data_IF_983050578911
#
_entry.id   IF_983050578911
#
_cell.length_a   1.000
_cell.length_b   1.000
_cell.length_c   1.000
_cell.angle_alpha   90.00
_cell.angle_beta   90.00
_cell.angle_gamma   90.00
#
_symmetry.space_group_name_H-M   'P 1'
#
loop_
_entity.id
_entity.type
_entity.pdbx_description
1 polymer ?
#
# COMPACT_ATOMS: atom_id res chain seq x y z
N UNK A 1 3.30 9.51 22.44
CA UNK A 1 4.98 9.79 21.92
C UNK A 1 5.25 8.39 21.74
N UNK A 2 4.56 7.44 22.16
CA UNK A 2 4.91 5.57 21.54
C UNK A 2 4.80 5.74 19.94
N UNK A 3 3.83 6.46 19.97
CA UNK A 3 3.12 6.29 18.41
C UNK A 3 3.88 7.04 17.30
N UNK A 4 4.75 8.16 17.72
CA UNK A 4 5.52 9.07 17.01
C UNK A 4 6.61 7.77 16.49
N UNK A 5 7.63 7.05 18.23
CA UNK A 5 8.44 6.30 18.22
C UNK A 5 8.20 5.32 17.09
N UNK A 6 6.83 4.90 16.99
CA UNK A 6 6.65 3.46 15.86
C UNK A 6 6.74 4.20 14.82
N UNK A 7 6.61 4.94 14.25
CA UNK A 7 6.68 5.85 13.18
C UNK A 7 7.70 6.57 12.53
N UNK A 8 8.23 6.48 13.41
CA UNK A 8 10.02 6.52 13.13
C UNK A 8 10.85 5.72 12.98
N UNK A 9 10.46 4.55 13.51
CA UNK A 9 11.15 2.76 13.50
C UNK A 9 10.23 2.42 12.14
N UNK A 10 9.53 2.50 11.72
CA UNK A 10 9.06 2.62 10.27
C UNK A 10 10.19 2.86 9.40
N UNK A 11 10.09 4.07 9.33
CA UNK A 11 10.81 5.17 8.36
C UNK A 11 12.50 4.96 8.93
N UNK A 12 12.79 4.36 9.34
CA UNK A 12 14.70 4.17 9.53
C UNK A 12 14.42 2.87 9.13
N UNK A 13 13.69 1.80 9.11
CA UNK A 13 13.69 0.79 8.60
C UNK A 13 13.68 0.49 7.00
N UNK A 14 13.08 1.38 5.93
CA UNK A 14 12.91 1.59 5.02
C UNK A 14 11.42 0.62 4.69
N UNK A 15 11.88 0.05 3.39
CA UNK A 15 10.27 -0.37 2.79
C UNK A 15 10.75 -1.59 3.46
N UNK A 16 11.88 -2.23 3.25
CA UNK A 16 12.25 -3.78 3.50
C UNK A 16 11.63 -4.69 5.03
N UNK A 17 11.19 -3.04 5.67
CA UNK A 17 10.98 -3.64 6.96
C UNK A 17 9.16 -3.78 7.40
N UNK A 18 8.80 -3.24 5.90
CA UNK A 18 6.95 -3.37 6.11
C UNK A 18 6.73 -4.39 6.44
N UNK A 19 5.86 -5.26 6.89
CA UNK A 19 5.84 -6.66 7.21
C UNK A 19 4.65 -6.67 6.32
N UNK A 20 4.51 -7.99 5.52
CA UNK A 20 3.26 -8.18 4.08
C UNK A 20 2.12 -8.47 5.16
N UNK A 21 1.40 -8.06 4.29
CA UNK A 21 0.22 -8.12 4.61
C UNK A 21 -0.57 -9.24 3.71
N UNK A 22 -1.67 -9.83 4.95
CA UNK A 22 -2.33 -11.12 3.77
C UNK A 22 -3.71 -10.99 3.44
N UNK A 23 -4.16 -11.08 2.40
CA UNK A 23 -5.09 -10.95 1.49
C UNK A 23 -5.99 -10.11 2.15
N UNK A 24 -6.54 -10.46 3.15
CA UNK A 24 -7.90 -9.55 4.23
C UNK A 24 -7.73 -8.79 4.68
N UNK A 25 -5.96 -8.10 5.15
CA UNK A 25 -5.75 -7.28 5.48
C UNK A 25 -5.37 -5.65 4.52
N UNK A 26 -4.89 -6.91 3.28
CA UNK A 26 -4.89 -5.60 2.13
C UNK A 26 -5.93 -5.68 1.46
N UNK A 27 -7.11 -5.94 1.74
CA UNK A 27 -7.94 -5.79 1.27
C UNK A 27 -8.96 -4.58 1.91
N UNK A 28 -8.68 -4.80 3.27
CA UNK A 28 -8.70 -3.48 4.52
C UNK A 28 -8.16 -2.64 4.06
N UNK A 29 -6.95 -2.56 3.99
CA UNK A 29 -6.13 -1.33 3.44
C UNK A 29 -6.58 -0.48 2.39
N UNK A 30 -6.98 -1.09 1.50
CA UNK A 30 -7.53 -1.00 0.12
C UNK A 30 -8.45 0.08 -0.10
N UNK A 31 -9.52 -0.50 1.16
CA UNK A 31 -10.87 0.84 1.60
C UNK A 31 -10.34 1.93 1.81
N UNK A 32 -9.90 1.38 3.30
CA UNK A 32 -9.00 2.76 4.07
C UNK A 32 -8.26 3.73 3.11
N UNK A 33 -7.42 3.05 2.14
CA UNK A 33 -6.90 4.14 1.52
C UNK A 33 -8.14 4.91 0.79
N UNK A 34 -8.90 3.97 -0.15
CA UNK A 34 -10.15 5.10 -0.82
C UNK A 34 -10.77 6.02 -0.03
N UNK A 35 -11.31 5.05 1.54
CA UNK A 35 -12.15 6.58 2.19
C UNK A 35 -11.34 7.55 2.54
N UNK A 36 -10.01 7.28 3.22
CA UNK A 36 -8.73 8.29 4.11
C UNK A 36 -9.16 8.26 5.32
N UNK A 37 -10.33 8.05 6.20
CA UNK A 37 -10.36 7.23 7.18
C UNK A 37 -12.04 6.85 7.62
N UNK A 38 -12.16 6.46 8.61
CA UNK A 38 -13.82 5.82 8.81
C UNK A 38 -13.44 4.41 9.94
N UNK A 39 -14.34 4.38 10.20
CA UNK A 39 -15.09 3.51 11.48
C UNK A 39 -15.05 1.59 10.63
N UNK A 40 -15.19 1.17 11.75
CA UNK A 40 -15.48 -0.21 11.00
C UNK A 40 -16.47 -0.15 10.52
N UNK A 41 -18.05 -0.02 10.58
CA UNK A 41 -19.17 0.11 9.96
C UNK A 41 -18.80 0.82 8.82
N UNK A 42 -17.76 1.58 8.59
CA UNK A 42 -17.71 2.63 7.68
C UNK A 42 -16.97 1.72 6.43
N UNK A 43 -16.13 1.01 7.03
CA UNK A 43 -15.32 -0.30 6.03
C UNK A 43 -15.81 -1.02 5.40
N UNK A 44 -17.10 -1.58 6.39
CA UNK A 44 -17.72 -2.85 5.77
C UNK A 44 -18.56 -2.18 4.73
N UNK A 45 -19.36 -1.12 4.89
CA UNK A 45 -20.21 -0.57 3.98
C UNK A 45 -19.69 -0.31 2.77
N UNK A 46 -18.15 -0.08 2.48
CA UNK A 46 -17.63 0.21 1.47
C UNK A 46 -17.38 -0.97 0.78
N UNK A 47 -17.47 -1.97 1.14
CA UNK A 47 -16.71 -3.44 0.88
C UNK A 47 -17.93 -4.12 -0.02
N UNK A 48 -17.89 -4.78 -0.88
CA UNK A 48 -18.84 -5.76 -1.93
C UNK A 48 -19.26 -7.00 -1.46
N UNK A 49 -20.35 -7.02 -2.00
CA UNK A 49 -21.30 -8.44 -1.01
C UNK A 49 -20.44 -9.38 -1.38
N UNK A 50 -20.73 -10.65 -0.64
CA UNK A 50 -21.59 -10.21 0.56
C UNK A 50 -20.48 -9.45 1.34
N UNK A 51 -21.25 -9.40 2.46
CA UNK A 51 -20.47 -8.14 3.14
C UNK A 51 -19.98 -9.41 4.76
N UNK A 52 -18.71 -8.77 4.89
CA UNK A 52 -17.88 -9.75 6.15
C UNK A 52 -18.75 -9.16 7.14
N UNK A 53 -18.27 -10.23 8.50
CA UNK A 53 -18.53 -9.84 9.33
C UNK A 53 -17.84 -8.66 10.49
N UNK A 54 -18.66 -7.96 11.48
CA UNK A 54 -17.74 -6.95 12.06
C UNK A 54 -16.89 -7.68 12.83
N UNK A 55 -16.97 -8.35 13.09
CA UNK A 55 -15.99 -9.05 14.23
C UNK A 55 -14.47 -9.98 13.51
N UNK A 56 -15.06 -9.41 11.78
CA UNK A 56 -13.71 -10.35 11.19
C UNK A 56 -13.01 -9.19 10.88
N UNK A 57 -13.55 -8.17 10.68
CA UNK A 57 -12.93 -6.46 10.06
C UNK A 57 -12.66 -6.21 11.23
N UNK A 58 -12.64 -6.10 12.51
CA UNK A 58 -11.99 -5.68 13.60
C UNK A 58 -10.83 -6.50 13.95
N UNK A 59 -11.04 -7.69 13.85
CA UNK A 59 -9.54 -8.38 13.66
C UNK A 59 -8.66 -7.95 13.11
N UNK A 60 -8.80 -8.18 11.39
CA UNK A 60 -7.76 -7.42 10.60
C UNK A 60 -7.72 -5.95 10.70
N UNK A 61 -8.72 -5.02 11.24
CA UNK A 61 -7.73 -3.56 11.97
C UNK A 61 -7.19 -3.78 12.93
N UNK A 62 -6.89 -4.77 14.02
CA UNK A 62 -6.21 -4.76 15.19
C UNK A 62 -4.93 -5.11 14.51
N UNK A 63 -5.19 -6.33 13.85
CA UNK A 63 -3.95 -6.68 13.22
C UNK A 63 -2.78 -5.65 12.21
N UNK A 64 -3.51 -5.02 11.92
CA UNK A 64 -3.06 -3.57 10.81
C UNK A 64 -2.55 -2.40 12.01
N UNK A 65 -3.43 -2.61 13.28
CA UNK A 65 -2.85 -1.14 14.02
C UNK A 65 -1.39 -2.08 14.84
N UNK A 66 -1.41 -3.52 15.25
CA UNK A 66 -0.12 -4.27 15.27
C UNK A 66 0.89 -3.81 14.43
N UNK A 67 0.79 -3.93 13.48
CA UNK A 67 1.81 -4.09 12.31
C UNK A 67 2.24 -2.72 12.15
N UNK A 68 1.77 -1.81 12.78
CA UNK A 68 1.80 -0.12 12.12
C UNK A 68 1.12 0.33 10.65
N UNK A 69 0.47 0.22 10.56
CA UNK A 69 -0.30 -0.05 8.82
C UNK A 69 -1.57 1.06 9.56
N UNK A 70 -1.94 0.95 10.46
CA UNK A 70 -3.14 1.92 10.98
C UNK A 70 -3.20 2.73 12.20
N UNK A 71 -3.65 3.42 12.53
CA UNK A 71 -3.56 4.51 13.51
C UNK A 71 -5.17 4.68 13.55
N UNK A 72 -5.67 4.76 14.81
CA UNK A 72 -6.84 5.41 15.25
C UNK A 72 -7.19 6.95 15.98
N UNK A 73 -8.14 6.96 16.16
CA UNK A 73 -8.63 8.41 16.42
C UNK A 73 -10.09 7.75 17.44
N UNK A 74 -10.22 8.34 18.84
CA UNK A 74 -11.39 8.49 19.17
C UNK A 74 -12.52 9.07 18.74
N UNK A 75 -13.65 8.91 18.41
CA UNK A 75 -14.77 9.86 17.86
C UNK A 75 -15.93 9.26 18.89
N UNK A 76 -16.15 9.98 19.82
CA UNK A 76 -17.41 9.69 20.91
C UNK A 76 -17.22 8.10 21.32
N UNK A 77 -18.06 7.20 21.20
CA UNK A 77 -17.87 6.16 21.72
C UNK A 77 -17.04 4.70 20.84
N UNK A 78 -17.23 5.68 19.75
CA UNK A 78 -16.46 4.49 18.40
C UNK A 78 -14.84 5.20 18.17
N UNK A 79 -14.24 4.30 17.31
CA UNK A 79 -13.00 5.06 17.06
C UNK A 79 -13.20 5.17 15.36
N UNK A 80 -12.42 6.08 14.65
CA UNK A 80 -12.12 5.84 13.55
C UNK A 80 -11.10 5.86 13.00
N UNK A 81 -10.57 4.77 12.14
CA UNK A 81 -9.02 4.22 11.32
C UNK A 81 -8.93 5.06 10.63
N UNK A 82 -7.24 5.33 10.24
CA UNK A 82 -6.97 6.18 9.18
C UNK A 82 -5.83 5.04 9.10
N UNK A 83 -4.75 5.26 7.85
CA UNK A 83 -3.75 4.64 7.30
C UNK A 83 -2.75 5.60 7.50
N UNK A 84 -1.63 4.74 8.40
CA UNK A 84 0.09 5.47 8.85
C UNK A 84 0.35 5.15 7.19
N UNK A 85 0.32 4.01 6.71
CA UNK A 85 1.13 3.92 5.59
C UNK A 85 0.50 4.60 4.43
N UNK A 86 1.19 5.32 3.49
CA UNK A 86 0.92 5.29 2.15
C UNK A 86 0.40 4.60 1.52
N UNK A 87 -0.18 4.30 0.21
CA UNK A 87 -0.48 3.21 -0.59
C UNK A 87 0.74 3.44 -1.36
N UNK A 88 0.98 4.69 -1.72
CA UNK A 88 2.55 4.39 -2.93
C UNK A 88 3.52 3.57 -2.04
N UNK A 89 3.55 3.98 -0.83
CA UNK A 89 5.06 2.66 0.03
C UNK A 89 4.71 1.50 0.44
N UNK A 90 3.50 1.36 0.46
CA UNK A 90 2.87 0.01 0.25
C UNK A 90 3.03 -0.91 -0.80
N UNK A 91 2.75 0.05 -2.25
CA UNK A 91 3.05 -0.89 -3.77
C UNK A 91 4.71 -0.53 -3.49
N UNK A 92 5.57 0.33 -3.16
CA UNK A 92 6.60 0.28 -3.91
C UNK A 92 6.97 -1.19 -3.04
N UNK A 93 7.02 -1.32 -1.85
CA UNK A 93 7.17 -2.57 -1.00
C UNK A 93 6.77 -3.82 -2.01
N UNK A 94 5.96 -4.13 -2.19
CA UNK A 94 4.91 -5.08 -2.89
C UNK A 94 6.04 -5.46 -4.15
N UNK A 95 6.20 -4.29 -5.45
CA UNK A 95 6.51 -4.07 -6.53
C UNK A 95 8.04 -4.85 -6.28
N UNK A 96 8.98 -4.41 -5.11
CA UNK A 96 10.35 -4.67 -4.31
C UNK A 96 10.03 -5.88 -4.82
N UNK A 97 9.16 -6.52 -3.28
CA UNK A 97 9.42 -8.32 -3.39
C UNK A 97 8.99 -8.66 -4.74
N UNK A 98 8.65 -8.58 -5.68
CA UNK A 98 8.14 -9.21 -6.77
C UNK A 98 9.29 -9.25 -7.63
N UNK A 99 10.06 -7.80 -7.72
CA UNK A 99 11.35 -7.68 -8.67
C UNK A 99 12.30 -8.82 -8.47
N UNK A 100 12.67 -8.91 -7.00
CA UNK A 100 13.05 -9.33 -6.47
C UNK A 100 13.21 -10.71 -5.76
N UNK A 101 12.16 -11.57 -6.61
CA UNK A 101 11.67 -13.12 -6.43
C UNK A 101 11.34 -13.22 -8.04
N UNK A 102 11.13 -12.74 -8.33
CA UNK A 102 11.58 -12.94 -9.99
C UNK A 102 11.85 -12.16 -11.16
N UNK A 103 12.38 -11.25 -10.84
CA UNK A 103 13.48 -10.22 -12.11
C UNK A 103 14.42 -10.14 -11.53
N UNK A 104 15.14 -10.79 -10.56
CA UNK A 104 16.28 -10.58 -10.09
C UNK A 104 16.76 -9.13 -9.89
N UNK A 105 15.87 -8.31 -8.94
CA UNK A 105 15.55 -6.93 -8.69
C UNK A 105 15.78 -5.52 -9.62
N UNK A 106 15.05 -6.56 -11.06
CA UNK A 106 15.88 -5.29 -12.46
C UNK A 106 14.54 -4.84 -12.60
N UNK A 107 13.90 -3.81 -12.84
CA UNK A 107 12.48 -3.49 -13.43
C UNK A 107 12.57 -3.05 -14.62
N UNK A 108 14.02 -3.82 -15.65
CA UNK A 108 14.28 -2.95 -16.75
C UNK A 108 13.83 -4.79 -17.40
N UNK A 109 14.11 -5.78 -16.89
CA UNK A 109 13.87 -6.96 -16.71
C UNK A 109 11.97 -7.53 -16.65
N UNK A 110 11.86 -6.61 -15.98
CA UNK A 110 9.95 -6.95 -15.48
C UNK A 110 9.40 -5.93 -17.09
N UNK A 111 10.34 -5.04 -17.24
CA UNK A 111 9.00 -4.83 -18.29
C UNK A 111 9.50 -5.39 -19.28
N UNK A 112 10.77 -5.67 -19.86
CA UNK A 112 10.92 -6.66 -21.03
C UNK A 112 10.36 -7.76 -21.22
N UNK A 113 9.81 -8.51 -19.75
CA UNK A 113 9.11 -9.39 -20.25
C UNK A 113 7.60 -9.34 -20.53
N UNK A 114 7.06 -8.34 -19.75
CA UNK A 114 5.30 -7.67 -20.67
C UNK A 114 5.53 -7.31 -22.27
N UNK A 115 6.53 -6.37 -22.29
CA UNK A 115 6.56 -5.96 -23.68
C UNK A 115 7.11 -7.40 -24.61
N UNK A 116 7.43 -8.06 -24.80
CA UNK A 116 7.70 -9.64 -25.31
C UNK A 116 6.36 -10.17 -25.11
N UNK A 117 5.84 -9.80 -24.01
CA UNK A 117 3.98 -11.32 -24.04
C UNK A 117 3.05 -9.50 -24.88
N UNK A 118 3.94 -8.61 -25.37
CA UNK A 118 2.71 -8.24 -26.15
C UNK A 118 1.25 -7.15 -24.87
N UNK A 119 1.65 -7.39 -23.74
CA UNK A 119 0.94 -6.88 -22.41
C UNK A 119 1.17 -5.12 -23.02
N UNK A 120 2.34 -4.62 -23.74
CA UNK A 120 2.03 -3.11 -23.33
C UNK A 120 1.66 -2.73 -24.71
N UNK A 121 1.06 -1.88 -24.60
CA UNK A 121 0.32 -0.85 -25.47
C UNK A 121 1.83 0.04 -26.12
N UNK A 122 1.47 0.75 -27.53
CA UNK A 122 2.67 1.39 -27.74
C UNK A 122 2.25 2.65 -27.03
N UNK A 123 0.97 2.76 -26.56
CA UNK A 123 0.77 3.57 -25.44
C UNK A 123 1.34 4.01 -24.21
N UNK A 124 1.09 2.65 -23.71
CA UNK A 124 1.93 2.68 -22.29
C UNK A 124 3.14 3.10 -22.56
N UNK A 125 4.10 2.22 -23.64
CA UNK A 125 5.54 2.10 -23.42
C UNK A 125 5.72 3.98 -23.82
N UNK A 126 5.08 4.74 -24.41
CA UNK A 126 5.66 6.21 -24.51
C UNK A 126 5.11 6.36 -23.13
N UNK A 127 3.86 6.41 -22.41
CA UNK A 127 3.89 7.37 -21.39
C UNK A 127 4.70 6.50 -20.11
N UNK A 128 5.26 5.48 -20.14
CA UNK A 128 6.32 5.02 -19.37
C UNK A 128 7.92 5.60 -19.45
N UNK A 129 7.92 5.57 -20.74
CA UNK A 129 9.09 6.86 -21.12
C UNK A 129 9.08 8.14 -20.63
N UNK A 130 7.96 8.66 -20.77
CA UNK A 130 7.76 9.92 -19.87
C UNK A 130 8.18 10.08 -19.06
N UNK A 131 7.17 9.16 -18.07
CA UNK A 131 7.10 9.96 -16.56
C UNK A 131 8.99 9.58 -16.23
N UNK A 132 9.71 8.27 -16.84
CA UNK A 132 11.03 8.40 -16.17
C UNK A 132 11.52 9.37 -16.62
N UNK A 133 11.68 10.31 -18.11
CA UNK A 133 12.20 10.90 -18.34
C UNK A 133 11.81 12.34 -17.29
N UNK A 134 10.66 12.30 -16.77
CA UNK A 134 10.31 13.42 -15.96
C UNK A 134 10.92 13.13 -14.54
N UNK A 135 10.62 12.00 -14.10
CA UNK A 135 11.23 12.21 -12.74
C UNK A 135 12.90 11.95 -12.81
N UNK A 136 13.66 11.89 -14.09
CA UNK A 136 14.96 12.10 -13.83
C UNK A 136 15.18 14.06 -13.99
N UNK A 137 14.71 14.51 -14.97
CA UNK A 137 14.56 15.64 -14.95
C UNK A 137 14.71 16.18 -13.88
N UNK A 138 13.63 15.99 -12.77
CA UNK A 138 13.45 16.46 -11.59
C UNK A 138 14.77 15.93 -10.77
N UNK A 139 15.45 14.82 -10.72
CA UNK A 139 16.38 14.38 -10.04
C UNK A 139 17.59 15.26 -10.14
N UNK A 140 17.69 15.33 -11.55
CA UNK A 140 18.53 16.31 -12.18
C UNK A 140 18.91 17.72 -11.55
N UNK A 141 17.97 18.52 -11.31
CA UNK A 141 17.77 19.38 -10.91
C UNK A 141 17.57 19.81 -9.38
N UNK A 142 17.65 18.43 -8.62
CA UNK A 142 17.79 18.28 -7.44
C UNK A 142 19.21 18.26 -7.14
#
# INVERSE_FOLDING_TARGET
PYRRQRQMCIRDRDNTTLKKLTRGEEEVMQILWQLGAGSINDLIAAMQEPKPKYTTIATFVKILENKGYVGRTERGKSYEYYPLVPKEEYAKTVVSSILNSYFDGSLAQMVSFFSRREDLSIQETEQILAIIRQARHKTDKS
#
